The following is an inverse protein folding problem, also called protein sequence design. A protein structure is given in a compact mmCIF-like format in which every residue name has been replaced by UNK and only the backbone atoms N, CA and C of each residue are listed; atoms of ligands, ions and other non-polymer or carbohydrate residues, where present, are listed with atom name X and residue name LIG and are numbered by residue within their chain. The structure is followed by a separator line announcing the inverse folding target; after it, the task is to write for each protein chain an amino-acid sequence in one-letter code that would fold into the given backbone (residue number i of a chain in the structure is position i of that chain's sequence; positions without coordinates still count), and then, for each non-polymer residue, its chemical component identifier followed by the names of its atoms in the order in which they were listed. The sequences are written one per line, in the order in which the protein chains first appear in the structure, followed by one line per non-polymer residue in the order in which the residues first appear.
data_IF_357509161752
#
_entry.id   IF_357509161752
#
_cell.length_a   1.000
_cell.length_b   1.000
_cell.length_c   1.000
_cell.angle_alpha   90.00
_cell.angle_beta   90.00
_cell.angle_gamma   90.00
#
_symmetry.space_group_name_H-M   'P 1'
#
loop_
_entity.id
_entity.type
_entity.pdbx_description
1 polymer ?
#
# COMPACT_ATOMS: atom_id res chain seq x y z
N UNK A 1 1.51 -13.65 0.27
CA UNK A 1 0.53 -13.31 0.93
C UNK A 1 1.45 -13.13 2.09
N UNK A 2 0.07 -12.31 2.85
CA UNK A 2 0.41 -11.63 4.20
C UNK A 2 -0.61 -12.47 5.27
N UNK A 3 0.40 -12.65 6.57
CA UNK A 3 -0.47 -13.31 7.87
C UNK A 3 -0.44 -12.40 9.27
N UNK A 4 -1.43 -11.98 9.55
CA UNK A 4 -1.34 -11.35 10.93
C UNK A 4 -1.93 -12.25 11.80
N UNK A 5 -1.61 -12.88 12.83
CA UNK A 5 -1.56 -13.24 14.09
C UNK A 5 -1.61 -12.52 15.38
N UNK A 6 -2.77 -12.59 15.79
CA UNK A 6 -3.22 -12.01 17.38
C UNK A 6 -2.66 -10.74 17.57
N UNK A 7 -2.29 -9.45 16.72
CA UNK A 7 -1.76 -8.50 16.45
C UNK A 7 -2.78 -6.98 17.48
N UNK A 8 -1.79 -6.82 18.27
CA UNK A 8 -2.34 -5.64 19.39
C UNK A 8 -0.69 -4.86 19.35
N UNK A 9 -1.43 -3.78 19.10
CA UNK A 9 -0.23 -2.52 19.31
C UNK A 9 -1.42 -1.08 19.19
N UNK A 10 -0.36 0.08 19.33
CA UNK A 10 -1.64 1.49 18.96
C UNK A 10 0.17 2.20 19.57
N UNK A 11 -0.57 3.79 20.09
CA UNK A 11 0.63 4.41 20.05
C UNK A 11 0.75 5.12 21.94
N UNK A 12 1.67 5.13 21.83
CA UNK A 12 2.58 5.47 23.20
C UNK A 12 1.67 4.57 24.75
N UNK A 13 1.65 3.36 24.38
CA UNK A 13 1.28 2.37 25.36
C UNK A 13 -0.04 2.18 25.54
N UNK A 14 -1.12 3.29 24.54
CA UNK A 14 -2.42 3.11 24.65
C UNK A 14 -2.45 1.80 23.26
N UNK A 15 -3.35 0.69 23.79
CA UNK A 15 -3.51 -0.02 22.79
C UNK A 15 -4.97 0.24 21.94
N UNK A 16 -4.44 0.23 20.23
CA UNK A 16 -5.63 0.41 19.58
C UNK A 16 -5.94 -0.23 18.63
N UNK A 17 -5.27 -1.66 18.44
CA UNK A 17 -5.76 -2.50 18.04
C UNK A 17 -5.66 -4.03 19.14
N UNK A 18 -6.58 -4.83 19.09
CA UNK A 18 -7.06 -6.10 20.18
C UNK A 18 -7.04 -7.20 19.53
N UNK A 19 -5.77 -7.97 19.35
CA UNK A 19 -5.56 -9.93 18.87
C UNK A 19 -6.31 -9.37 17.15
N UNK A 20 -6.40 -8.29 16.70
CA UNK A 20 -6.56 -9.10 14.84
C UNK A 20 -5.51 -10.03 14.32
N UNK A 21 -6.53 -10.38 13.96
CA UNK A 21 -6.53 -11.69 12.83
C UNK A 21 -7.06 -12.08 11.88
N UNK A 22 -5.91 -11.73 10.23
CA UNK A 22 -6.49 -12.17 9.14
C UNK A 22 -5.28 -12.19 8.40
N UNK A 23 -5.59 -12.76 7.23
CA UNK A 23 -4.48 -12.89 5.95
C UNK A 23 -5.35 -12.14 4.42
N UNK A 24 -3.98 -12.09 3.77
CA UNK A 24 -4.46 -12.17 2.22
C UNK A 24 -3.61 -12.64 1.53
N UNK A 25 -4.25 -13.80 0.98
CA UNK A 25 -4.07 -14.73 -0.10
C UNK A 25 -3.29 -14.54 -1.35
N UNK A 26 -2.22 -14.78 -1.75
CA UNK A 26 -1.41 -14.69 -2.92
C UNK A 26 -2.56 -14.53 -4.28
N UNK A 27 -2.82 -13.25 -4.95
CA UNK A 27 -3.38 -13.29 -6.12
C UNK A 27 -4.98 -12.90 -5.61
N UNK A 28 -5.29 -12.46 -4.20
CA UNK A 28 -5.83 -11.67 -3.75
C UNK A 28 -6.10 -10.27 -3.82
N UNK A 29 -7.44 -9.17 -3.76
CA UNK A 29 -7.40 -8.06 -3.03
C UNK A 29 -8.37 -7.70 -1.95
N UNK A 30 -7.92 -7.96 -0.68
CA UNK A 30 -8.39 -7.95 0.72
C UNK A 30 -8.86 -6.44 0.63
N UNK A 31 -10.36 -5.55 1.26
CA UNK A 31 -10.67 -4.81 1.64
C UNK A 31 -10.75 -4.44 3.13
N UNK A 32 -9.69 -3.96 3.91
CA UNK A 32 -9.67 -3.67 5.34
C UNK A 32 -10.81 -2.22 5.28
N UNK A 33 -11.72 -2.80 6.10
CA UNK A 33 -13.35 -1.91 6.15
C UNK A 33 -12.59 -1.09 7.39
N UNK A 34 -13.22 0.00 7.46
CA UNK A 34 -13.86 0.68 8.67
C UNK A 34 -13.59 2.15 9.03
N UNK A 35 -14.85 2.82 10.01
CA UNK A 35 -14.95 4.17 9.90
C UNK A 35 -13.48 4.58 10.34
N UNK A 36 -13.36 5.91 10.62
CA UNK A 36 -11.95 7.12 10.72
C UNK A 36 -12.05 6.21 12.14
N UNK A 37 -10.87 6.30 12.40
CA UNK A 37 -10.66 5.71 14.42
C UNK A 37 -10.34 3.88 14.46
N UNK A 38 -11.21 3.49 13.42
CA UNK A 38 -11.31 2.05 13.56
C UNK A 38 -9.70 1.36 13.67
N UNK A 39 -8.96 1.09 13.18
CA UNK A 39 -7.84 0.94 13.28
C UNK A 39 -7.06 0.49 12.12
N UNK A 40 -7.69 0.82 11.26
CA UNK A 40 -7.32 0.65 10.13
C UNK A 40 -5.51 1.01 9.61
N UNK A 41 -4.99 2.27 9.84
CA UNK A 41 -3.93 2.73 9.32
C UNK A 41 -2.96 2.46 10.29
N UNK A 42 -3.47 2.13 11.73
CA UNK A 42 -2.74 1.35 12.47
C UNK A 42 -2.06 0.46 12.45
N UNK A 43 -2.98 -0.78 12.01
CA UNK A 43 -2.81 -2.12 11.44
C UNK A 43 -1.78 -1.86 10.48
N UNK A 44 -2.21 -0.98 9.37
CA UNK A 44 -1.07 -0.66 8.20
C UNK A 44 0.02 0.01 8.85
N UNK A 45 -0.02 0.62 9.79
CA UNK A 45 1.83 1.12 10.04
C UNK A 45 2.39 -0.24 11.13
N UNK A 46 1.58 -0.87 11.65
CA UNK A 46 2.25 -2.41 12.09
C UNK A 46 2.70 -2.90 10.78
N UNK A 47 2.42 -3.30 9.85
CA UNK A 47 2.74 -4.28 8.81
C UNK A 47 4.03 -3.61 8.24
N UNK A 48 3.57 -2.44 7.56
CA UNK A 48 4.92 -1.49 6.84
C UNK A 48 6.11 -0.97 7.58
N UNK A 49 6.04 -1.68 9.61
CA UNK A 49 7.55 -1.60 10.47
C UNK A 49 7.12 -0.25 10.80
N UNK A 50 6.31 0.95 10.95
CA UNK A 50 5.97 2.37 11.61
C UNK A 50 5.57 2.38 12.54
N UNK A 51 5.37 1.45 13.02
CA UNK A 51 4.76 1.06 14.82
C UNK A 51 5.22 0.00 14.54
N UNK A 52 5.94 -0.16 16.01
CA UNK A 52 6.11 -2.10 16.82
C UNK A 52 4.93 -2.31 17.34
N UNK A 53 4.43 -3.80 17.00
CA UNK A 53 3.51 -4.42 17.53
C UNK A 53 3.48 -4.49 19.54
N UNK A 54 2.41 -4.50 20.37
CA UNK A 54 2.86 -4.50 21.57
C UNK A 54 3.00 -6.66 21.98
N UNK A 55 2.12 -7.22 21.08
CA UNK A 55 1.74 -8.41 20.73
C UNK A 55 1.48 -8.97 19.62
N UNK A 56 1.67 -10.29 19.38
CA UNK A 56 1.24 -10.89 17.63
C UNK A 56 2.31 -10.76 16.96
N UNK A 57 1.85 -10.91 15.41
CA UNK A 57 3.03 -11.54 14.38
C UNK A 57 2.54 -10.79 13.29
N UNK A 58 3.30 -10.42 12.70
CA UNK A 58 2.85 -10.30 10.99
C UNK A 58 3.89 -10.86 10.17
N UNK A 59 3.44 -11.79 9.27
CA UNK A 59 4.57 -11.84 8.40
C UNK A 59 4.02 -11.80 6.93
N UNK A 60 4.78 -11.77 6.09
CA UNK A 60 4.58 -11.87 4.54
C UNK A 60 5.33 -12.61 3.77
N UNK A 61 5.39 -13.47 3.32
CA UNK A 61 6.09 -14.80 2.79
C UNK A 61 7.04 -15.22 3.27
N UNK A 62 5.69 -15.28 4.67
CA UNK A 62 6.92 -16.45 5.91
C UNK A 62 8.00 -15.47 6.37
N UNK A 63 8.06 -14.27 5.95
CA UNK A 63 9.09 -13.52 6.75
C UNK A 63 8.36 -12.23 7.74
N UNK A 64 9.22 -12.17 8.76
CA UNK A 64 8.51 -11.33 10.01
C UNK A 64 10.33 -10.36 9.78
N UNK A 65 9.25 -8.74 10.20
CA UNK A 65 10.07 -7.80 10.50
C UNK A 65 11.49 -8.18 11.10
N UNK A 66 11.52 -8.40 12.46
CA UNK A 66 12.25 -8.46 13.16
C UNK A 66 13.18 -9.48 12.86
N UNK A 67 12.98 -10.78 12.09
CA UNK A 67 13.98 -11.97 11.67
C UNK A 67 14.52 -11.32 10.29
N UNK A 68 14.02 -11.07 9.41
CA UNK A 68 14.70 -10.15 8.07
C UNK A 68 14.48 -9.09 7.55
N UNK A 69 14.53 -7.55 8.64
CA UNK A 69 14.10 -6.62 8.39
C UNK A 69 14.42 -5.86 6.88
N UNK A 70 15.41 -6.22 6.02
CA UNK A 70 15.41 -5.86 4.59
C UNK A 70 15.19 -6.41 3.53
N UNK A 71 14.77 -7.81 3.72
CA UNK A 71 14.01 -8.76 2.65
C UNK A 71 12.31 -8.93 3.38
N UNK A 72 11.96 -8.01 4.17
CA UNK A 72 10.63 -8.07 4.75
C UNK A 72 10.15 -6.23 3.93
N UNK A 73 11.07 -5.60 4.27
CA UNK A 73 10.47 -4.45 3.54
C UNK A 73 10.33 -4.43 1.85
N UNK A 74 11.13 -5.30 1.40
CA UNK A 74 11.25 -5.20 -0.60
C UNK A 74 10.34 -6.08 -0.34
N UNK A 75 9.70 -6.49 0.35
CA UNK A 75 7.89 -7.40 0.06
C UNK A 75 6.97 -6.23 0.06
N UNK A 76 7.12 -5.00 0.27
CA UNK A 76 6.10 -4.25 0.02
C UNK A 76 6.14 -3.00 -0.57
N UNK A 77 4.85 -2.69 -1.44
CA UNK A 77 4.38 -1.86 -1.99
C UNK A 77 3.56 -0.43 -1.50
N UNK A 78 4.44 0.25 -0.74
CA UNK A 78 2.87 1.20 -0.27
C UNK A 78 2.63 2.72 -1.03
N UNK A 79 1.04 2.54 -1.09
CA UNK A 79 0.57 3.68 -1.23
C UNK A 79 -0.03 4.27 -0.46
N UNK A 80 0.75 5.88 0.11
CA UNK A 80 0.01 6.39 1.50
C UNK A 80 -1.37 6.93 1.05
N UNK A 81 -2.20 7.28 1.71
CA UNK A 81 -3.52 8.29 1.96
C UNK A 81 -2.85 9.66 1.42
N UNK A 82 -2.15 10.10 2.14
CA UNK A 82 -1.32 11.15 1.68
C UNK A 82 -0.40 11.18 1.10
N UNK A 83 -0.04 12.01 0.08
CA UNK A 83 1.18 11.94 -0.65
C UNK A 83 2.79 12.41 0.10
N UNK A 84 3.37 11.56 0.44
CA UNK A 84 4.57 12.15 0.69
C UNK A 84 6.00 12.25 0.04
N UNK A 85 6.47 13.24 -0.53
CA UNK A 85 7.51 13.88 -1.08
C UNK A 85 8.48 14.52 -0.93
N UNK A 86 9.75 14.49 -1.13
CA UNK A 86 10.63 15.24 -0.58
C UNK A 86 10.73 16.41 -1.70
N UNK A 87 10.72 17.98 -1.02
CA UNK A 87 10.08 18.82 -2.19
C UNK A 87 11.84 19.05 -3.17
N UNK A 88 12.40 19.10 -2.26
CA UNK A 88 14.16 19.18 -2.96
C UNK A 88 14.24 17.90 -4.02
N UNK A 89 13.43 16.90 -4.29
CA UNK A 89 13.80 15.95 -5.17
C UNK A 89 12.91 15.98 -6.54
N UNK A 90 13.42 15.70 -7.78
CA UNK A 90 12.57 15.94 -8.95
C UNK A 90 11.70 14.50 -8.62
N UNK A 91 10.89 13.90 -9.31
CA UNK A 91 10.26 12.73 -10.38
C UNK A 91 11.01 12.04 -10.73
N UNK A 92 12.65 12.39 -11.55
CA UNK A 92 13.36 11.01 -11.34
C UNK A 92 13.86 10.64 -10.41
N UNK A 93 14.35 12.10 -9.28
CA UNK A 93 15.30 11.81 -8.02
C UNK A 93 14.25 10.69 -7.04
N UNK A 94 13.22 10.71 -7.20
CA UNK A 94 12.31 10.25 -6.33
C UNK A 94 12.27 8.46 -6.66
N UNK A 95 12.21 8.30 -7.85
CA UNK A 95 12.33 7.10 -8.59
C UNK A 95 13.89 6.04 -8.44
N UNK A 96 14.85 6.99 -8.72
CA UNK A 96 15.90 6.68 -8.01
C UNK A 96 16.48 5.92 -6.60
N UNK A 97 15.71 7.45 -6.13
CA UNK A 97 16.19 7.13 -4.60
C UNK A 97 15.09 5.84 -4.30
N UNK A 98 14.09 5.69 -4.53
CA UNK A 98 13.08 4.56 -4.77
C UNK A 98 14.44 3.15 -5.09
N UNK A 99 14.97 3.08 -6.32
CA UNK A 99 16.20 2.23 -6.79
C UNK A 99 16.68 1.97 -6.11
N UNK A 100 17.70 3.13 -5.62
CA UNK A 100 18.78 2.86 -4.65
C UNK A 100 18.33 2.12 -3.02
N UNK A 101 16.91 2.47 -2.76
CA UNK A 101 17.30 2.31 -1.27
C UNK A 101 16.26 0.42 -1.47
N UNK A 102 16.13 -0.13 -2.59
CA UNK A 102 15.60 -1.08 -2.78
C UNK A 102 16.45 -2.54 -3.19
N UNK A 103 18.10 -1.51 -3.67
CA UNK A 103 18.89 -2.30 -4.21
C UNK A 103 18.33 -2.55 -5.83
N UNK A 104 17.71 -1.83 -6.69
CA UNK A 104 17.20 -2.28 -7.59
C UNK A 104 18.27 -2.14 -8.72
N UNK A 105 18.21 -2.23 -9.84
CA UNK A 105 18.87 -1.89 -11.45
C UNK A 105 18.04 -0.75 -11.61
N UNK A 106 17.94 0.51 -12.13
CA UNK A 106 17.64 1.17 -12.64
C UNK A 106 17.04 1.65 -14.12
N UNK A 107 17.77 1.00 -14.65
CA UNK A 107 17.26 0.27 -16.24
C UNK A 107 16.12 -0.55 -16.03
N UNK A 108 15.89 -1.70 -15.23
CA UNK A 108 14.71 -2.28 -15.30
C UNK A 108 13.50 -1.54 -14.19
N UNK A 109 14.44 -0.36 -13.43
CA UNK A 109 13.11 0.10 -12.85
C UNK A 109 12.56 0.84 -13.63
N UNK A 110 13.29 2.06 -14.78
CA UNK A 110 12.62 2.33 -15.71
C UNK A 110 11.37 1.77 -16.86
N UNK A 111 12.21 0.05 -17.24
CA UNK A 111 11.41 -0.84 -18.58
C UNK A 111 10.21 -0.60 -17.55
N UNK A 112 9.78 -1.01 -15.72
CA UNK A 112 8.80 -1.18 -15.37
C UNK A 112 8.13 0.11 -15.17
N UNK A 113 8.33 1.36 -15.00
CA UNK A 113 7.77 2.37 -14.44
C UNK A 113 7.53 3.23 -15.57
N UNK A 114 7.88 3.58 -16.62
CA UNK A 114 7.87 4.00 -17.72
C UNK A 114 6.64 3.76 -18.78
N UNK A 115 5.75 2.81 -18.43
CA UNK A 115 4.38 2.78 -18.76
C UNK A 115 3.32 3.23 -17.86
N UNK A 116 4.00 3.77 -16.70
CA UNK A 116 3.00 4.19 -15.78
C UNK A 116 2.77 5.69 -16.13
N UNK A 117 4.24 6.48 -16.11
CA UNK A 117 4.40 7.41 -16.63
C UNK A 117 3.52 8.28 -17.39
N UNK A 118 3.97 7.31 -18.44
CA UNK A 118 2.82 7.84 -19.91
C UNK A 118 1.61 7.59 -19.39
N UNK A 119 1.10 6.44 -18.77
CA UNK A 119 -0.49 6.27 -18.32
C UNK A 119 -1.25 7.54 -17.69
N UNK A 120 -0.10 7.65 -16.78
CA UNK A 120 -0.65 8.90 -15.43
C UNK A 120 -0.21 10.22 -16.33
N UNK A 121 0.37 10.41 -17.46
CA UNK A 121 1.14 11.91 -18.06
C UNK A 121 1.79 12.43 -17.38
N UNK A 122 2.72 11.95 -17.30
CA UNK A 122 4.00 12.46 -15.94
C UNK A 122 5.07 12.18 -16.51
N UNK A 123 5.44 11.38 -18.02
CA UNK A 123 6.85 11.37 -18.95
C UNK A 123 7.67 12.15 -19.06
N UNK A 124 6.69 13.53 -19.47
CA UNK A 124 7.62 14.75 -19.50
C UNK A 124 7.72 15.82 -18.73
N UNK A 125 7.59 15.09 -17.25
CA UNK A 125 7.49 16.21 -15.94
C UNK A 125 8.78 15.61 -15.03
N UNK A 126 9.39 14.38 -15.89
CA UNK A 126 10.20 14.06 -15.07
C UNK A 126 11.42 14.36 -13.88
N UNK A 127 11.53 16.10 -14.65
CA UNK A 127 12.31 17.04 -13.92
C UNK A 127 11.69 18.20 -13.03
N UNK A 128 10.42 17.49 -13.24
CA UNK A 128 9.65 18.54 -12.09
C UNK A 128 10.09 17.86 -10.41
N UNK A 129 9.93 19.09 -10.12
CA UNK A 129 9.54 18.92 -8.34
C UNK A 129 8.15 19.07 -7.53
N UNK A 130 8.17 18.06 -6.86
CA UNK A 130 6.61 18.46 -6.44
C UNK A 130 5.95 19.63 -5.68
N UNK A 131 6.31 20.54 -5.19
CA UNK A 131 6.07 21.88 -5.03
C UNK A 131 5.73 22.82 -6.88
N UNK A 132 5.53 21.88 -7.57
CA UNK A 132 4.76 22.10 -8.97
C UNK A 132 3.66 21.31 -9.45
N UNK A 133 3.39 20.21 -8.28
CA UNK A 133 2.30 19.25 -8.66
C UNK A 133 1.46 19.21 -7.73
N UNK A 134 -0.01 19.42 -8.23
CA UNK A 134 -1.35 19.23 -7.81
C UNK A 134 -1.09 17.86 -6.56
N UNK A 135 -1.96 17.85 -6.23
CA UNK A 135 -2.45 16.69 -5.04
C UNK A 135 -2.57 15.38 -5.30
N UNK A 136 -2.66 15.90 -6.49
CA UNK A 136 -3.31 14.50 -7.60
C UNK A 136 -2.38 13.47 -8.60
N UNK A 137 -1.76 14.74 -8.75
CA UNK A 137 0.02 14.55 -9.13
C UNK A 137 0.91 13.65 -8.37
N UNK A 138 0.86 14.37 -7.10
CA UNK A 138 1.56 13.81 -5.99
C UNK A 138 1.22 12.77 -5.55
N UNK A 139 0.11 12.18 -5.64
CA UNK A 139 -0.17 10.79 -5.52
C UNK A 139 -0.13 10.04 -6.26
N UNK A 140 -0.25 9.88 -7.88
CA UNK A 140 0.74 9.81 -8.93
C UNK A 140 2.04 9.33 -9.04
N UNK A 141 2.62 10.04 -8.64
CA UNK A 141 4.03 9.70 -8.36
C UNK A 141 4.19 8.80 -6.66
N UNK A 142 3.67 8.55 -5.92
CA UNK A 142 3.68 6.97 -5.19
C UNK A 142 3.27 6.38 -5.68
N UNK A 143 2.31 6.24 -6.23
CA UNK A 143 1.95 4.78 -6.92
C UNK A 143 3.28 4.48 -7.74
N UNK A 144 3.48 5.51 -8.46
CA UNK A 144 4.73 5.03 -9.75
C UNK A 144 6.24 4.46 -8.71
N UNK A 145 6.33 4.67 -7.23
CA UNK A 145 7.46 4.33 -6.50
C UNK A 145 6.77 3.43 -5.90
N UNK A 146 5.73 2.78 -5.70
CA UNK A 146 5.12 1.61 -5.35
C UNK A 146 5.42 0.92 -6.13
N UNK A 147 4.75 0.71 -7.17
CA UNK A 147 5.47 0.20 -8.41
C UNK A 147 6.76 -0.29 -8.89
N UNK A 148 7.42 0.55 -8.41
CA UNK A 148 9.12 0.84 -9.34
C UNK A 148 9.44 -0.39 -8.37
N UNK A 149 9.17 -0.74 -7.22
CA UNK A 149 9.57 -1.84 -6.30
C UNK A 149 9.56 -3.72 -6.32
N UNK A 150 8.52 -3.63 -7.78
CA UNK A 150 7.71 -5.23 -7.75
C UNK A 150 7.59 -5.91 -6.64
N UNK A 151 7.15 -5.38 -5.61
CA UNK A 151 6.76 -6.33 -4.52
C UNK A 151 5.80 -7.54 -4.60
N UNK A 152 5.61 -8.42 -3.31
CA UNK A 152 5.01 -9.36 -3.45
C UNK A 152 3.48 -8.73 -2.46
N UNK A 153 3.50 -7.66 -1.80
CA UNK A 153 2.45 -7.49 -1.20
C UNK A 153 2.10 -5.72 -1.71
N UNK A 154 0.87 -5.74 -2.16
CA UNK A 154 0.83 -3.97 -2.26
C UNK A 154 -0.23 -3.63 -1.05
N UNK A 155 -0.01 -2.52 0.06
CA UNK A 155 -0.65 -2.17 0.74
C UNK A 155 -1.30 -0.23 0.22
N UNK A 156 -2.14 -0.17 0.41
CA UNK A 156 -3.11 0.63 -0.71
C UNK A 156 -3.96 1.22 0.62
N UNK A 157 -3.75 2.68 0.96
CA UNK A 157 -4.21 3.36 2.56
C UNK A 157 -5.42 4.53 1.20
N UNK A 158 -6.75 4.18 1.40
CA UNK A 158 -7.62 5.20 0.88
C UNK A 158 -7.39 5.58 -0.59
N UNK A 159 -6.91 5.13 -1.55
CA UNK A 159 -6.32 5.11 -2.63
C UNK A 159 -6.86 6.51 -3.52
N UNK A 160 -8.14 6.47 -3.24
CA UNK A 160 -8.98 7.37 -4.50
C UNK A 160 -9.02 8.71 -4.04
N UNK A 161 -8.08 9.31 -2.56
CA UNK A 161 -8.63 10.47 -2.62
C UNK A 161 -7.79 11.54 -3.29
N UNK A 162 -8.26 12.50 -3.83
CA UNK A 162 -7.42 13.19 -4.69
C UNK A 162 -7.24 12.82 -6.02
N UNK A 163 -7.54 11.75 -6.73
CA UNK A 163 -7.24 11.20 -8.17
C UNK A 163 -8.70 12.18 -8.81
N UNK A 164 -8.31 11.93 -9.86
CA UNK A 164 -9.45 12.26 -11.08
C UNK A 164 -9.98 10.91 -11.53
N UNK A 165 -11.20 10.85 -12.07
CA UNK A 165 -11.86 9.45 -12.27
C UNK A 165 -10.90 8.89 -12.74
N UNK A 166 -10.29 9.36 -14.39
CA UNK A 166 -9.23 8.95 -14.97
C UNK A 166 -8.06 8.03 -14.63
N UNK A 167 -7.75 8.76 -13.48
CA UNK A 167 -6.31 7.85 -12.75
C UNK A 167 -7.28 6.88 -11.57
N UNK A 168 -8.29 7.05 -10.75
CA UNK A 168 -8.61 6.37 -10.57
C UNK A 168 -8.90 4.32 -11.72
N UNK A 169 -9.25 5.02 -12.23
CA UNK A 169 -10.12 3.92 -13.18
C UNK A 169 -8.81 3.47 -13.76
N UNK A 170 -7.38 3.88 -13.89
CA UNK A 170 -6.12 3.34 -13.90
C UNK A 170 -5.66 2.82 -13.14
N UNK A 171 -5.66 3.44 -11.57
CA UNK A 171 -5.31 2.83 -10.68
C UNK A 171 -5.99 1.24 -10.67
N UNK A 172 -7.52 1.45 -10.58
CA UNK A 172 -8.54 -0.02 -10.71
C UNK A 172 -7.66 -1.03 -11.59
N UNK A 173 -7.48 -0.27 -12.78
CA UNK A 173 -6.75 -1.12 -14.02
C UNK A 173 -5.28 -1.92 -12.93
N UNK A 174 -4.48 -1.11 -12.96
CA UNK A 174 -3.11 -1.69 -12.23
C UNK A 174 -3.25 -2.77 -10.93
N UNK A 175 -3.88 -2.10 -10.31
CA UNK A 175 -4.75 -3.45 -9.11
C UNK A 175 -4.79 -4.44 -9.57
N UNK A 176 -5.79 -4.67 -10.28
CA UNK A 176 -6.28 -5.85 -10.97
C UNK A 176 -5.35 -6.41 -12.05
N UNK A 177 -4.39 -5.80 -12.84
CA UNK A 177 -3.58 -6.40 -13.35
C UNK A 177 -2.12 -7.03 -12.25
N UNK A 178 -1.47 -6.43 -11.16
CA UNK A 178 -1.28 -7.14 -10.16
C UNK A 178 -1.50 -8.53 -9.75
N UNK A 179 -2.60 -8.47 -9.13
CA UNK A 179 -3.31 -9.49 -8.36
C UNK A 179 -3.41 -10.09 -9.86
N UNK A 180 -3.55 -10.66 -10.67
CA UNK A 180 -3.71 -11.08 -12.20
C UNK A 180 -1.98 -12.10 -12.12
N UNK A 181 -0.92 -11.44 -12.02
CA UNK A 181 0.25 -11.40 -11.67
C UNK A 181 0.25 -12.81 -10.22
N UNK A 182 -0.75 -13.15 -9.46
CA UNK A 182 -0.52 -13.50 -8.17
C UNK A 182 0.23 -12.43 -6.70
N UNK A 183 0.20 -11.52 -7.15
CA UNK A 183 0.07 -10.27 -6.06
C UNK A 183 -0.58 -10.11 -5.09
N UNK A 184 -0.44 -10.26 -3.89
CA UNK A 184 -1.63 -9.90 -2.83
C UNK A 184 -1.39 -8.44 -2.99
N UNK A 185 -2.97 -7.90 -2.42
CA UNK A 185 -3.00 -6.52 -2.01
C UNK A 185 -4.45 -6.40 -0.98
N UNK A 186 -3.38 -5.49 -0.60
CA UNK A 186 -4.28 -4.96 1.08
C UNK A 186 -4.63 -3.90 0.43
N UNK A 187 -6.15 -2.67 0.55
CA UNK A 187 -6.77 -1.92 0.48
C UNK A 187 -7.52 -1.47 1.71
N UNK A 188 -7.10 -0.35 1.93
CA UNK A 188 -7.80 -0.14 3.35
C UNK A 188 -8.91 1.25 2.55
N UNK A 189 -10.42 0.82 3.12
CA UNK A 189 -11.35 1.81 2.77
C UNK A 189 -12.33 1.75 3.60
N UNK A 190 -12.97 3.11 3.62
CA UNK A 190 -14.04 3.65 4.64
C UNK A 190 -15.62 3.41 3.70
N UNK A 191 -15.59 3.83 2.16
CA UNK A 191 -16.31 3.74 1.10
C UNK A 191 -16.56 1.71 0.60
N UNK A 192 -17.72 1.13 1.35
CA UNK A 192 -18.38 -0.42 0.88
C UNK A 192 -18.48 -0.53 -0.35
N UNK A 193 -18.76 0.76 -1.01
CA UNK A 193 -19.31 0.17 -2.65
C UNK A 193 -18.01 0.16 -3.25
N UNK A 194 -16.98 0.74 -3.08
CA UNK A 194 -15.73 0.65 -3.63
C UNK A 194 -14.80 -0.57 -3.62
N UNK A 195 -15.12 -1.10 -1.91
CA UNK A 195 -14.76 -2.58 -1.62
C UNK A 195 -15.38 -3.51 -2.57
N UNK A 196 -16.64 -3.46 -2.65
CA UNK A 196 -17.57 -4.04 -3.18
C UNK A 196 -17.33 -4.80 -4.57
N UNK A 197 -16.99 -3.54 -5.02
CA UNK A 197 -16.51 -4.00 -6.48
C UNK A 197 -15.44 -4.52 -6.92
N UNK A 198 -14.13 -4.39 -6.24
CA UNK A 198 -12.78 -4.22 -6.21
C UNK A 198 -12.50 -5.47 -5.46
N UNK A 199 -13.08 -5.80 -4.26
CA UNK A 199 -11.85 -6.98 -3.25
C UNK A 199 -12.57 -8.18 -3.91
N UNK A 200 -12.00 -9.45 -3.42
CA UNK A 200 -12.19 -10.81 -3.53
C UNK A 200 -12.66 -10.81 -1.78
N UNK A 201 -12.47 -10.62 -0.81
CA UNK A 201 -12.70 -10.18 0.45
C UNK A 201 -12.38 -8.91 1.12
N UNK A 202 -13.10 -9.02 2.36
CA UNK A 202 -12.78 -8.51 3.16
C UNK A 202 -13.06 -8.14 4.99
N UNK A 203 -11.94 -7.60 5.44
CA UNK A 203 -11.76 -7.68 6.95
C UNK A 203 -12.95 -5.66 7.42
N UNK A 204 -13.92 -6.22 7.71
CA UNK A 204 -14.27 -4.93 8.84
C UNK A 204 -13.66 -4.97 10.10
N UNK A 205 -12.86 -3.72 10.20
CA UNK A 205 -12.65 -3.69 11.41
C UNK A 205 -13.52 -2.33 12.86
N UNK A 206 -13.53 -2.01 13.76
CA UNK A 206 -14.40 -1.25 14.60
C UNK A 206 -13.69 -1.65 15.88
N UNK A 207 -13.17 -0.19 16.54
CA UNK A 207 -12.60 -0.12 17.62
C UNK A 207 -11.55 -0.84 17.72
N UNK A 208 -11.05 -1.26 16.90
CA UNK A 208 -9.61 -1.79 16.93
C UNK A 208 -10.11 -3.40 17.00
N UNK A 209 -10.87 -4.09 16.46
CA UNK A 209 -11.06 -5.34 16.57
C UNK A 209 -11.84 -5.61 15.59
N UNK A 210 -11.47 -7.05 14.96
CA UNK A 210 -12.46 -7.86 13.64
C UNK A 210 -14.33 -7.92 13.55
N UNK A 211 -14.75 -7.44 13.58
CA UNK A 211 -16.45 -7.25 13.45
C UNK A 211 -16.62 -8.82 12.34
N UNK A 212 -15.95 -8.35 11.70
CA UNK A 212 -16.46 -9.64 9.97
C UNK A 212 -15.46 -9.73 9.47
N UNK A 213 -15.17 -10.98 8.73
CA UNK A 213 -14.27 -11.02 7.90
C UNK A 213 -14.84 -12.37 7.04
N UNK A 214 -14.55 -12.35 5.29
CA UNK A 214 -15.09 -13.00 4.52
C UNK A 214 -14.66 -12.73 3.21
N UNK A 215 -15.06 -13.53 2.10
CA UNK A 215 -15.19 -13.46 1.23
C UNK A 215 -16.43 -12.73 0.58
N UNK A 216 -16.51 -12.05 -0.74
CA UNK A 216 -17.86 -10.89 -1.29
C UNK A 216 -18.20 -12.51 -2.90
N UNK A 217 -18.82 -13.11 -2.00
CA UNK A 217 -19.26 -14.64 -2.84
C UNK A 217 -21.14 -13.81 -3.87
#
# INVERSE_FOLDING_TARGET
MLEINKLTGGYVNIPVLKEVSFSVPDGQLIGLIGLNGAGKSTTINEIIGLLHPYAGEVRIDGLSLPEAPTDYRKKIGYIPETPSLYEELTLREHIETVAMAYDLDMDQVMVRVHPLLERFRLAEKLDWFPTQFSKGMKQKVMIICAYAVDPSLYIVDEPFLGLDPVAIADLIQLLADEKAKGKSILMSTHVLDSAEKMCDGFVILHKGQIRAQGTLD
#
